data_IF_091740829450
#
_entry.id   IF_091740829450
#
_cell.length_a   1.000
_cell.length_b   1.000
_cell.length_c   1.000
_cell.angle_alpha   90.00
_cell.angle_beta   90.00
_cell.angle_gamma   90.00
#
_symmetry.space_group_name_H-M   'P 1'
#
loop_
_entity.id
_entity.type
_entity.pdbx_description
1 polymer ?
#
# COMPACT_ATOMS: atom_id res chain seq x y z
N UNK A 1 3.34 -11.66 -10.98
CA UNK A 1 2.66 -12.10 -9.82
C UNK A 1 2.04 -10.69 -9.05
N UNK A 2 0.79 -11.19 -8.91
CA UNK A 2 0.46 -9.58 -7.71
C UNK A 2 -0.32 -9.67 -6.45
N UNK A 3 0.19 -9.84 -5.41
CA UNK A 3 0.07 -9.44 -4.20
C UNK A 3 -1.28 -8.38 -3.63
N UNK A 4 -1.68 -8.82 -2.37
CA UNK A 4 -3.02 -7.98 -1.80
C UNK A 4 -2.73 -7.76 -0.45
N UNK A 5 -2.66 -6.83 0.15
CA UNK A 5 -3.09 -6.40 1.42
C UNK A 5 -4.51 -5.54 1.54
N UNK A 6 -5.37 -6.46 2.62
CA UNK A 6 -6.26 -5.39 2.86
C UNK A 6 -6.65 -5.60 4.30
N UNK A 7 -7.37 -4.51 4.66
CA UNK A 7 -7.20 -4.12 6.09
C UNK A 7 -8.63 -2.86 6.07
N UNK A 8 -9.01 -3.09 7.26
CA UNK A 8 -10.23 -1.72 7.65
C UNK A 8 -9.51 -1.12 8.60
N UNK A 9 -9.95 0.11 8.60
CA UNK A 9 -9.81 1.17 9.62
C UNK A 9 -10.88 2.27 9.51
N UNK A 10 -12.05 2.14 10.75
CA UNK A 10 -12.93 2.83 10.54
C UNK A 10 -13.73 2.40 9.34
N UNK A 11 -14.59 3.55 8.71
CA UNK A 11 -15.53 3.14 7.82
C UNK A 11 -14.62 2.71 6.79
N UNK A 12 -13.45 3.02 6.63
CA UNK A 12 -12.48 2.67 5.21
C UNK A 12 -12.28 1.39 4.99
N UNK A 13 -12.10 0.62 3.69
CA UNK A 13 -11.58 -0.40 3.21
C UNK A 13 -10.80 -0.08 2.52
N UNK A 14 -9.12 -0.59 3.35
CA UNK A 14 -8.46 -0.44 2.63
C UNK A 14 -7.24 -1.23 2.10
N UNK A 15 -7.43 -0.86 0.48
CA UNK A 15 -6.24 -2.56 -0.11
C UNK A 15 -5.30 -1.70 -0.93
N UNK A 16 -4.22 -2.68 -0.61
CA UNK A 16 -2.77 -2.28 -1.08
C UNK A 16 -2.31 -3.41 -2.01
N UNK A 17 -2.40 -3.53 -3.22
CA UNK A 17 -1.99 -4.15 -4.39
C UNK A 17 -0.61 -3.64 -5.19
N UNK A 18 -0.12 -5.18 -5.35
CA UNK A 18 1.86 -4.23 -5.58
C UNK A 18 2.21 -6.08 -6.53
N UNK A 19 2.76 -5.97 -7.27
CA UNK A 19 3.44 -6.52 -8.49
C UNK A 19 4.83 -6.73 -7.55
N UNK A 20 5.66 -7.67 -8.06
CA UNK A 20 6.61 -8.36 -7.91
C UNK A 20 7.99 -7.31 -8.60
N UNK A 21 7.29 -6.52 -9.83
CA UNK A 21 8.13 -5.29 -10.51
C UNK A 21 7.58 -4.13 -9.69
N UNK A 22 8.09 -3.16 -9.94
CA UNK A 22 7.80 -2.22 -8.55
C UNK A 22 6.45 -1.32 -9.37
N UNK A 23 5.69 -1.80 -9.15
CA UNK A 23 4.28 -1.16 -9.06
C UNK A 23 2.91 -1.55 -8.02
N UNK A 24 2.26 -0.27 -7.75
CA UNK A 24 1.64 -0.26 -6.53
C UNK A 24 0.56 0.74 -6.29
N UNK A 25 -0.78 -0.14 -6.04
CA UNK A 25 -2.19 0.58 -6.49
C UNK A 25 -2.42 0.53 -5.12
N UNK A 26 -3.00 2.12 -4.74
CA UNK A 26 -3.73 1.88 -2.88
C UNK A 26 -5.31 2.45 -3.41
N UNK A 27 -5.72 1.56 -2.93
CA UNK A 27 -7.38 1.25 -3.27
C UNK A 27 -8.07 1.72 -1.79
N UNK A 28 -9.22 2.45 -1.54
CA UNK A 28 -10.11 2.99 -0.35
C UNK A 28 -11.10 2.48 -0.99
N UNK A 29 -12.35 1.62 -0.89
CA UNK A 29 -13.63 1.24 -0.87
C UNK A 29 -13.58 0.93 -2.25
N UNK A 30 -12.68 -0.11 -2.39
CA UNK A 30 -12.90 -0.61 -3.72
C UNK A 30 -12.23 -0.04 -4.91
N UNK A 31 -12.13 1.74 -4.55
CA UNK A 31 -11.88 2.51 -5.57
C UNK A 31 -10.02 2.83 -5.26
N UNK A 32 -9.15 2.62 -6.83
CA UNK A 32 -8.11 3.58 -6.60
C UNK A 32 -8.06 4.58 -6.47
N UNK A 33 -7.01 5.15 -5.48
CA UNK A 33 -6.84 6.39 -5.27
C UNK A 33 -5.74 6.94 -5.76
N UNK A 34 -4.68 6.13 -5.83
CA UNK A 34 -3.41 6.30 -5.64
C UNK A 34 -2.68 5.08 -6.47
N UNK A 35 -1.73 5.73 -7.26
CA UNK A 35 -1.01 4.11 -8.21
C UNK A 35 0.26 4.78 -8.82
N UNK A 36 1.48 4.07 -8.12
CA UNK A 36 2.67 4.87 -8.73
C UNK A 36 3.09 3.38 -9.40
N UNK A 37 4.36 3.42 -10.70
CA UNK A 37 4.71 2.43 -11.04
C UNK A 37 6.40 3.18 -11.61
N UNK A 38 6.96 2.18 -10.54
CA UNK A 38 8.67 2.57 -10.99
C UNK A 38 9.28 1.76 -12.12
N UNK A 39 9.98 2.00 -13.25
CA UNK A 39 10.50 1.04 -14.19
C UNK A 39 11.87 0.53 -13.55
N UNK A 40 12.99 0.75 -12.43
CA UNK A 40 13.84 -0.10 -11.93
C UNK A 40 13.55 -0.79 -11.76
N UNK A 41 14.13 -2.22 -12.61
CA UNK A 41 13.74 -3.60 -12.96
C UNK A 41 14.42 -4.27 -11.35
N UNK A 42 15.96 -3.85 -11.59
CA UNK A 42 16.28 -4.36 -10.04
C UNK A 42 17.02 -3.27 -8.94
N UNK A 43 17.54 -4.28 -7.96
CA UNK A 43 17.66 -3.21 -6.93
C UNK A 43 17.10 -2.48 -5.56
N UNK A 44 16.96 -1.81 -4.73
CA UNK A 44 16.52 -1.05 -3.77
C UNK A 44 15.34 -0.23 -4.55
N UNK A 45 14.03 -0.09 -4.36
CA UNK A 45 13.20 0.55 -5.04
C UNK A 45 11.60 0.94 -3.58
N UNK A 46 11.51 2.33 -3.27
CA UNK A 46 10.60 2.23 -2.07
C UNK A 46 9.41 3.25 -2.89
N UNK A 47 8.21 2.75 -2.62
CA UNK A 47 7.33 3.66 -3.35
C UNK A 47 5.79 3.36 -2.21
N UNK A 48 5.62 5.10 -2.30
CA UNK A 48 4.94 5.18 -1.21
C UNK A 48 3.57 5.83 -1.40
N UNK A 49 2.49 5.84 -1.08
CA UNK A 49 1.58 6.48 -1.53
C UNK A 49 0.55 7.05 -0.69
N UNK A 50 -0.36 7.80 -0.42
CA UNK A 50 -0.71 8.58 0.94
C UNK A 50 -2.40 8.74 0.06
N UNK A 51 -3.45 8.83 0.92
CA UNK A 51 -4.50 9.36 0.24
C UNK A 51 -5.50 9.48 1.61
N UNK A 52 -6.25 10.42 1.21
CA UNK A 52 -7.16 11.12 2.29
C UNK A 52 -8.14 9.72 2.64
N UNK A 53 -8.94 9.54 3.66
CA UNK A 53 -10.52 8.59 3.75
C UNK A 53 -11.16 9.57 4.75
N UNK A 54 -12.55 8.68 4.22
CA UNK A 54 -13.21 9.21 5.77
C UNK A 54 -13.12 7.96 6.51
N UNK A 55 -12.95 8.34 7.79
CA UNK A 55 -12.91 7.17 9.03
C UNK A 55 -13.97 6.81 9.46
N UNK A 56 -14.55 7.99 10.00
CA UNK A 56 -16.06 7.87 10.48
C UNK A 56 -16.42 9.34 10.15
N UNK A 57 -17.80 9.39 10.65
CA UNK A 57 -18.71 10.95 10.72
C UNK A 57 -17.93 12.55 10.41
N UNK A 58 -17.88 13.05 9.89
CA UNK A 58 -16.84 14.28 9.87
C UNK A 58 -15.41 13.86 10.13
N UNK A 59 -14.80 12.64 10.51
CA UNK A 59 -13.27 12.22 10.67
C UNK A 59 -12.71 11.90 9.39
N UNK A 60 -11.76 12.88 8.55
CA UNK A 60 -11.08 12.02 7.72
C UNK A 60 -9.45 11.80 8.15
N UNK A 61 -8.75 11.21 7.57
CA UNK A 61 -7.14 11.23 8.24
C UNK A 61 -6.61 10.03 7.01
N UNK A 62 -5.28 10.50 6.96
CA UNK A 62 -4.23 10.11 5.48
C UNK A 62 -4.09 8.60 5.90
N UNK A 63 -4.56 7.82 4.71
CA UNK A 63 -4.13 6.10 4.77
C UNK A 63 -2.99 6.29 3.56
N UNK A 64 -2.12 5.64 4.65
CA UNK A 64 -0.69 5.41 3.59
C UNK A 64 -0.38 3.95 3.47
N UNK A 65 0.31 3.82 2.32
CA UNK A 65 0.71 2.13 1.59
C UNK A 65 2.03 2.72 1.30
N UNK A 66 3.07 2.06 2.07
CA UNK A 66 4.34 1.95 1.61
C UNK A 66 4.46 0.75 1.19
N UNK A 67 5.48 0.46 -0.16
CA UNK A 67 5.95 -1.07 -0.23
C UNK A 67 7.37 -0.88 -0.77
N UNK A 68 8.17 -1.46 -0.20
CA UNK A 68 9.77 -1.39 -0.30
C UNK A 68 9.87 -2.63 -0.66
N UNK A 69 10.53 -2.31 -2.15
CA UNK A 69 10.94 -3.46 -2.85
C UNK A 69 12.88 -3.98 -2.50
N UNK A 70 13.09 -4.89 -2.34
CA UNK A 70 14.39 -5.44 -1.82
C UNK A 70 14.85 -6.43 -3.52
N UNK A 71 15.80 -7.14 -3.47
CA UNK A 71 16.28 -7.65 -4.68
C UNK A 71 15.69 -8.98 -4.52
N UNK A 72 15.59 -9.57 -3.14
CA UNK A 72 15.18 -11.05 -3.00
C UNK A 72 14.05 -10.60 -1.72
N UNK A 73 13.27 -9.90 -1.63
CA UNK A 73 11.83 -9.61 -1.05
C UNK A 73 11.26 -8.53 -1.29
N UNK A 74 9.75 -8.56 -0.73
CA UNK A 74 9.35 -7.09 -1.06
C UNK A 74 8.38 -7.11 0.91
N UNK A 75 8.75 -5.75 0.91
CA UNK A 75 7.88 -5.43 2.26
C UNK A 75 6.80 -4.07 2.01
N UNK A 76 5.65 -4.97 2.34
CA UNK A 76 4.36 -3.55 2.12
C UNK A 76 3.49 -3.71 3.18
N UNK A 77 3.36 -2.36 3.34
CA UNK A 77 2.50 -1.61 4.86
C UNK A 77 1.52 -0.88 4.65
N UNK A 78 0.57 -1.23 5.58
CA UNK A 78 -0.86 0.08 5.73
C UNK A 78 -0.36 0.50 6.83
N UNK A 79 -0.69 2.20 6.61
CA UNK A 79 -0.46 3.11 8.05
C UNK A 79 -1.62 3.89 7.99
N UNK A 80 -2.34 4.18 8.83
CA UNK A 80 -3.23 5.53 9.35
C UNK A 80 -3.32 5.89 10.57
N UNK A 81 -3.13 7.55 10.28
CA UNK A 81 -2.82 8.21 11.35
C UNK A 81 -1.63 7.89 12.52
N UNK A 82 -0.50 7.57 11.73
CA UNK A 82 0.67 7.12 12.49
C UNK A 82 0.68 5.56 13.28
N UNK A 83 -0.29 5.09 12.88
CA UNK A 83 -0.30 3.78 13.39
C UNK A 83 0.14 2.93 12.07
N UNK A 84 0.49 1.79 12.43
CA UNK A 84 0.68 1.10 11.24
C UNK A 84 0.08 -0.44 11.25
N UNK A 85 -1.18 -0.60 10.27
CA UNK A 85 -2.62 -1.36 10.49
C UNK A 85 -1.93 -2.69 10.13
N UNK A 86 -1.15 -3.13 9.41
CA UNK A 86 -0.78 -4.49 8.24
C UNK A 86 0.46 -4.13 7.74
N UNK A 87 1.28 -5.26 8.12
CA UNK A 87 3.06 -5.30 7.47
C UNK A 87 2.77 -7.02 6.82
N UNK A 88 3.47 -7.06 5.67
CA UNK A 88 3.61 -8.23 5.10
C UNK A 88 4.66 -8.24 4.30
N UNK A 89 5.70 -9.20 4.26
CA UNK A 89 7.13 -9.69 3.62
C UNK A 89 7.04 -10.75 3.06
N UNK A 90 7.15 -10.85 1.38
CA UNK A 90 6.91 -11.89 0.51
C UNK A 90 8.45 -11.87 0.01
N UNK A 91 9.14 -13.16 -0.55
CA UNK A 91 10.29 -13.48 -1.50
C UNK A 91 10.07 -12.73 -2.93
N UNK A 92 10.79 -11.69 -3.54
CA UNK A 92 10.70 -11.52 -4.92
C UNK A 92 11.29 -12.22 -6.07
N UNK A 93 10.82 -12.92 -7.23
CA UNK A 93 11.30 -13.41 -7.74
C UNK A 93 12.25 -12.61 -8.87
#
# INVERSE_FOLDING_TARGET
MKHELTTSYGWADVTLRYDNHPSVCLLINGLVRERQQDDSADGSVRIHLRSPAQTAYEYHEFIEGVVEYEPDHITARIIAGNEELLAKRVARD
#
